data_IF_825609652435
#
_entry.id   IF_825609652435
#
_cell.length_a   1.000
_cell.length_b   1.000
_cell.length_c   1.000
_cell.angle_alpha   90.00
_cell.angle_beta   90.00
_cell.angle_gamma   90.00
#
_symmetry.space_group_name_H-M   'P 1'
#
loop_
_entity.id
_entity.type
_entity.pdbx_description
1 polymer ?
2 polymer ?
3 polymer ?
4 water ?
#
# COMPACT_ATOMS: atom_id res chain seq x y z
N UNK A 1 -20.94 -18.71 8.54
CA UNK A 1 -20.31 -17.46 8.03
C UNK A 1 -18.88 -17.75 7.58
N UNK A 2 -18.54 -17.35 6.37
CA UNK A 2 -17.21 -17.62 5.82
C UNK A 2 -16.21 -16.70 6.48
N UNK A 3 -15.14 -17.28 7.02
CA UNK A 3 -14.10 -16.51 7.70
C UNK A 3 -12.74 -17.12 7.40
N UNK A 4 -11.77 -16.26 7.13
CA UNK A 4 -10.36 -16.64 7.00
C UNK A 4 -9.62 -15.89 8.09
N UNK A 5 -9.34 -16.57 9.19
CA UNK A 5 -8.78 -15.94 10.39
C UNK A 5 -7.26 -16.08 10.33
N UNK A 6 -6.55 -14.96 10.28
CA UNK A 6 -5.12 -14.97 10.05
C UNK A 6 -4.36 -14.64 11.33
N UNK A 7 -3.13 -15.15 11.40
CA UNK A 7 -2.26 -14.93 12.54
C UNK A 7 -1.88 -13.46 12.64
N UNK A 8 -1.13 -13.13 13.69
CA UNK A 8 -0.60 -11.79 13.85
C UNK A 8 0.70 -11.52 13.13
N UNK A 9 1.32 -12.56 12.57
CA UNK A 9 2.63 -12.37 11.95
C UNK A 9 3.59 -11.77 12.95
N UNK A 10 4.39 -10.82 12.48
CA UNK A 10 5.19 -10.04 13.40
C UNK A 10 6.51 -9.59 12.76
N UNK A 11 7.56 -9.66 13.57
CA UNK A 11 8.83 -9.02 13.30
C UNK A 11 9.92 -10.08 13.32
N UNK A 12 10.77 -10.09 12.30
CA UNK A 12 11.82 -11.09 12.17
C UNK A 12 13.07 -10.47 11.57
N UNK A 13 14.22 -11.01 11.96
CA UNK A 13 15.51 -10.57 11.44
C UNK A 13 15.75 -11.16 10.04
N UNK A 14 16.45 -10.44 9.17
CA UNK A 14 16.82 -11.03 7.88
C UNK A 14 17.54 -12.35 8.08
N UNK A 15 17.22 -13.32 7.24
CA UNK A 15 17.72 -14.67 7.40
C UNK A 15 16.86 -15.54 8.30
N UNK A 16 15.93 -14.96 9.04
CA UNK A 16 15.10 -15.69 9.97
C UNK A 16 13.93 -16.39 9.29
N UNK A 17 13.03 -16.88 10.13
CA UNK A 17 11.90 -17.68 9.67
C UNK A 17 10.63 -17.27 10.40
N UNK A 18 9.51 -17.56 9.76
CA UNK A 18 8.20 -17.24 10.29
C UNK A 18 7.17 -18.08 9.54
N UNK A 19 6.05 -18.36 10.20
CA UNK A 19 5.00 -19.21 9.62
C UNK A 19 3.63 -18.59 9.90
N UNK A 20 3.24 -17.58 9.11
CA UNK A 20 1.86 -17.10 9.18
C UNK A 20 0.88 -18.24 8.90
N UNK A 21 -0.31 -18.14 9.50
CA UNK A 21 -1.31 -19.18 9.38
C UNK A 21 -2.67 -18.56 9.12
N UNK A 22 -3.58 -19.40 8.63
CA UNK A 22 -4.93 -18.98 8.27
C UNK A 22 -5.88 -20.13 8.60
N UNK A 23 -6.78 -19.90 9.57
CA UNK A 23 -7.74 -20.90 10.02
C UNK A 23 -9.12 -20.52 9.50
N UNK A 24 -9.76 -21.42 8.77
CA UNK A 24 -10.98 -21.09 8.05
C UNK A 24 -12.21 -21.69 8.71
N UNK A 25 -13.36 -21.05 8.48
CA UNK A 25 -14.66 -21.57 8.85
C UNK A 25 -15.67 -21.19 7.78
N UNK A 26 -16.81 -21.90 7.78
CA UNK A 26 -17.93 -21.56 6.93
C UNK A 26 -17.96 -22.25 5.58
N UNK A 27 -16.94 -23.02 5.21
CA UNK A 27 -16.93 -23.75 3.96
C UNK A 27 -16.10 -25.02 4.14
N UNK A 28 -16.20 -25.92 3.17
CA UNK A 28 -15.48 -27.19 3.22
C UNK A 28 -14.03 -26.95 2.84
N UNK A 29 -13.18 -26.76 3.85
CA UNK A 29 -11.79 -26.40 3.61
C UNK A 29 -11.10 -27.44 2.73
N UNK A 30 -11.33 -28.72 3.01
CA UNK A 30 -10.59 -29.76 2.33
C UNK A 30 -10.95 -29.86 0.85
N UNK A 31 -12.05 -29.25 0.42
CA UNK A 31 -12.45 -29.27 -0.99
C UNK A 31 -12.00 -28.02 -1.75
N UNK A 32 -11.12 -27.22 -1.17
CA UNK A 32 -10.86 -25.87 -1.67
C UNK A 32 -9.36 -25.66 -1.89
N UNK A 33 -8.99 -25.20 -3.08
CA UNK A 33 -7.65 -24.69 -3.31
C UNK A 33 -7.44 -23.37 -2.59
N UNK A 34 -6.21 -23.14 -2.13
CA UNK A 34 -5.89 -21.97 -1.35
C UNK A 34 -4.63 -21.30 -1.90
N UNK A 35 -4.55 -19.98 -1.72
CA UNK A 35 -3.39 -19.21 -2.16
C UNK A 35 -2.99 -18.23 -1.08
N UNK A 36 -1.74 -17.75 -1.19
CA UNK A 36 -1.28 -16.57 -0.48
C UNK A 36 -0.98 -15.47 -1.49
N UNK A 37 -1.39 -14.26 -1.16
CA UNK A 37 -1.11 -13.06 -1.94
C UNK A 37 -0.55 -12.01 -0.99
N UNK A 38 0.41 -11.22 -1.45
CA UNK A 38 1.01 -10.22 -0.58
C UNK A 38 0.95 -8.84 -1.22
N UNK A 39 1.07 -7.82 -0.38
CA UNK A 39 1.17 -6.43 -0.81
C UNK A 39 2.40 -5.84 -0.13
N UNK A 40 3.45 -5.60 -0.92
CA UNK A 40 4.65 -4.95 -0.42
C UNK A 40 4.43 -3.44 -0.36
N UNK A 41 5.19 -2.73 0.48
CA UNK A 41 4.99 -1.28 0.59
C UNK A 41 5.27 -0.58 -0.72
N UNK A 42 4.33 0.27 -1.14
CA UNK A 42 4.47 1.04 -2.35
C UNK A 42 4.03 0.29 -3.59
N UNK A 43 4.27 -1.02 -3.61
CA UNK A 43 3.91 -1.85 -4.75
C UNK A 43 2.49 -2.37 -4.59
N UNK A 44 2.02 -3.11 -5.60
CA UNK A 44 0.66 -3.60 -5.64
C UNK A 44 0.54 -5.04 -5.16
N UNK A 45 -0.59 -5.66 -5.51
CA UNK A 45 -0.85 -7.03 -5.12
C UNK A 45 0.01 -8.00 -5.92
N UNK A 46 0.50 -9.03 -5.26
CA UNK A 46 1.46 -9.97 -5.85
C UNK A 46 1.15 -11.37 -5.33
N UNK A 47 0.74 -12.27 -6.23
CA UNK A 47 0.48 -13.65 -5.84
C UNK A 47 1.77 -14.33 -5.39
N UNK A 48 1.67 -15.14 -4.33
CA UNK A 48 2.82 -15.76 -3.68
C UNK A 48 2.88 -17.26 -3.96
N UNK A 49 1.78 -17.97 -3.71
CA UNK A 49 1.78 -19.43 -3.79
C UNK A 49 0.34 -19.94 -3.75
N UNK A 50 0.14 -21.14 -4.28
CA UNK A 50 -1.16 -21.81 -4.19
C UNK A 50 -0.93 -23.29 -3.89
N UNK A 51 -1.95 -23.91 -3.31
CA UNK A 51 -1.94 -25.35 -3.01
C UNK A 51 -3.33 -25.91 -3.28
N UNK A 52 -3.38 -27.13 -3.79
CA UNK A 52 -4.64 -27.78 -4.12
C UNK A 52 -5.16 -28.57 -2.93
N UNK A 53 -6.21 -29.34 -3.15
CA UNK A 53 -6.62 -30.34 -2.17
C UNK A 53 -5.51 -31.36 -2.00
N UNK A 54 -5.42 -31.91 -0.79
CA UNK A 54 -4.42 -32.94 -0.51
C UNK A 54 -4.55 -34.10 -1.50
N UNK A 55 -5.79 -34.40 -1.91
CA UNK A 55 -6.01 -35.53 -2.80
C UNK A 55 -5.57 -35.29 -4.23
N UNK A 56 -5.37 -34.04 -4.62
CA UNK A 56 -4.91 -33.73 -5.97
C UNK A 56 -3.41 -33.90 -6.12
N UNK A 57 -2.69 -34.16 -5.03
CA UNK A 57 -1.25 -34.31 -5.08
C UNK A 57 -0.63 -34.24 -3.71
N UNK A 58 -0.56 -33.03 -3.13
CA UNK A 58 -1.13 -31.79 -3.68
C UNK A 58 -0.31 -31.17 -4.80
N UNK A 59 -1.01 -30.47 -5.70
CA UNK A 59 -0.37 -29.56 -6.65
C UNK A 59 0.02 -28.28 -5.92
N UNK A 60 1.26 -27.85 -6.11
CA UNK A 60 1.77 -26.65 -5.46
C UNK A 60 2.54 -25.82 -6.49
N UNK A 61 2.31 -24.51 -6.48
CA UNK A 61 3.03 -23.57 -7.33
C UNK A 61 3.48 -22.37 -6.51
N UNK A 62 4.63 -21.82 -6.86
CA UNK A 62 5.21 -20.68 -6.15
C UNK A 62 5.55 -19.57 -7.14
N UNK A 63 5.42 -18.34 -6.67
CA UNK A 63 5.92 -17.20 -7.43
C UNK A 63 7.45 -17.18 -7.41
N UNK A 64 8.04 -16.70 -8.51
CA UNK A 64 9.49 -16.75 -8.65
C UNK A 64 10.25 -16.09 -7.50
N UNK A 65 9.82 -14.94 -6.96
CA UNK A 65 10.60 -14.30 -5.89
C UNK A 65 10.70 -15.09 -4.61
N UNK A 66 9.80 -16.04 -4.37
CA UNK A 66 9.82 -16.83 -3.13
C UNK A 66 10.20 -18.29 -3.37
N UNK A 67 10.34 -18.71 -4.62
CA UNK A 67 10.64 -20.11 -4.91
C UNK A 67 11.94 -20.54 -4.23
N UNK A 68 11.86 -21.61 -3.44
CA UNK A 68 13.02 -22.13 -2.75
C UNK A 68 13.22 -21.60 -1.35
N UNK A 69 12.34 -20.71 -0.88
CA UNK A 69 12.47 -20.15 0.47
C UNK A 69 11.17 -20.30 1.26
N UNK A 70 10.04 -20.22 0.56
CA UNK A 70 8.72 -20.36 1.18
C UNK A 70 8.15 -21.73 0.88
N UNK A 71 7.41 -22.28 1.83
CA UNK A 71 6.71 -23.55 1.66
C UNK A 71 5.27 -23.35 2.10
N UNK A 72 4.33 -23.64 1.19
CA UNK A 72 2.91 -23.57 1.50
C UNK A 72 2.44 -24.98 1.85
N UNK A 73 1.66 -25.09 2.93
CA UNK A 73 1.17 -26.39 3.37
C UNK A 73 -0.20 -26.21 4.01
N UNK A 74 -0.88 -27.32 4.24
CA UNK A 74 -2.23 -27.28 4.78
C UNK A 74 -2.45 -28.47 5.72
N UNK A 75 -3.34 -28.25 6.70
CA UNK A 75 -3.77 -29.29 7.64
C UNK A 75 -5.29 -29.30 7.59
N UNK A 76 -5.86 -30.25 6.84
CA UNK A 76 -7.30 -30.26 6.62
C UNK A 76 -8.07 -30.47 7.92
N UNK A 77 -7.55 -31.34 8.80
CA UNK A 77 -8.29 -31.69 10.00
C UNK A 77 -8.47 -30.50 10.94
N UNK A 78 -7.70 -29.42 10.73
CA UNK A 78 -7.81 -28.21 11.54
C UNK A 78 -8.29 -27.00 10.72
N UNK A 79 -8.48 -27.17 9.41
CA UNK A 79 -8.86 -26.06 8.54
C UNK A 79 -7.77 -24.99 8.48
N UNK A 80 -6.51 -25.41 8.48
CA UNK A 80 -5.39 -24.48 8.59
C UNK A 80 -4.54 -24.48 7.32
N UNK A 81 -4.26 -23.28 6.83
CA UNK A 81 -3.31 -23.05 5.75
C UNK A 81 -2.08 -22.36 6.34
N UNK A 82 -0.90 -22.85 5.97
CA UNK A 82 0.37 -22.30 6.45
C UNK A 82 1.17 -21.72 5.30
N UNK A 83 2.01 -20.74 5.63
CA UNK A 83 3.08 -20.30 4.75
C UNK A 83 4.36 -20.28 5.58
N UNK A 84 5.18 -21.32 5.43
CA UNK A 84 6.46 -21.41 6.13
C UNK A 84 7.47 -20.52 5.41
N UNK A 85 7.86 -19.42 6.03
CA UNK A 85 8.81 -18.50 5.44
C UNK A 85 10.19 -18.75 6.04
N UNK A 86 11.16 -19.07 5.18
CA UNK A 86 12.54 -19.27 5.61
C UNK A 86 13.44 -18.31 4.85
N UNK A 87 14.64 -18.10 5.39
CA UNK A 87 15.65 -17.22 4.81
C UNK A 87 15.01 -15.91 4.36
N UNK A 88 14.34 -15.26 5.30
CA UNK A 88 13.57 -14.07 4.99
C UNK A 88 14.47 -12.89 4.65
N UNK A 89 13.99 -12.05 3.74
CA UNK A 89 14.74 -10.91 3.25
C UNK A 89 13.89 -9.65 3.42
N UNK A 90 14.56 -8.49 3.50
CA UNK A 90 13.83 -7.25 3.69
C UNK A 90 12.82 -7.03 2.57
N UNK A 91 13.05 -7.60 1.39
CA UNK A 91 12.11 -7.50 0.28
C UNK A 91 10.80 -8.24 0.56
N UNK A 92 10.79 -9.16 1.52
CA UNK A 92 9.58 -9.91 1.86
C UNK A 92 8.64 -9.14 2.79
N UNK A 93 9.06 -8.00 3.33
CA UNK A 93 8.17 -7.20 4.17
C UNK A 93 6.89 -6.87 3.42
N UNK A 94 5.74 -7.23 3.99
CA UNK A 94 4.48 -7.03 3.29
C UNK A 94 3.31 -7.43 4.19
N UNK A 95 2.11 -7.14 3.70
CA UNK A 95 0.88 -7.73 4.23
C UNK A 95 0.60 -8.98 3.41
N UNK A 96 0.39 -10.10 4.10
CA UNK A 96 0.15 -11.39 3.48
C UNK A 96 -1.30 -11.80 3.69
N UNK A 97 -2.02 -11.99 2.58
CA UNK A 97 -3.42 -12.40 2.61
C UNK A 97 -3.52 -13.88 2.25
N UNK A 98 -4.30 -14.64 3.02
CA UNK A 98 -4.72 -15.96 2.57
C UNK A 98 -6.01 -15.83 1.78
N UNK A 99 -6.17 -16.70 0.79
CA UNK A 99 -7.35 -16.65 -0.06
C UNK A 99 -7.88 -18.05 -0.30
N UNK A 100 -9.20 -18.17 -0.35
CA UNK A 100 -9.87 -19.37 -0.85
C UNK A 100 -10.08 -19.17 -2.34
N UNK A 101 -9.55 -20.08 -3.15
CA UNK A 101 -9.55 -19.95 -4.60
C UNK A 101 -10.61 -20.83 -5.23
N UNK A 102 -11.03 -20.44 -6.43
CA UNK A 102 -11.90 -21.25 -7.27
C UNK A 102 -11.37 -21.20 -8.70
N UNK A 103 -11.74 -22.22 -9.48
CA UNK A 103 -11.48 -22.26 -10.90
C UNK A 103 -12.80 -22.28 -11.65
N UNK A 104 -12.89 -21.42 -12.66
CA UNK A 104 -14.03 -21.38 -13.55
C UNK A 104 -13.71 -22.22 -14.77
N UNK A 105 -14.27 -23.41 -14.92
CA UNK A 105 -13.98 -24.21 -16.11
C UNK A 105 -14.38 -23.47 -17.38
N UNK A 106 -13.56 -23.63 -18.42
CA UNK A 106 -13.91 -23.15 -19.75
C UNK A 106 -14.80 -24.19 -20.41
N UNK A 107 -15.96 -23.76 -20.88
CA UNK A 107 -16.92 -24.65 -21.51
C UNK A 107 -16.89 -24.58 -23.03
N UNK A 108 -16.04 -23.71 -23.60
CA UNK A 108 -15.77 -23.76 -25.02
C UNK A 108 -14.97 -25.02 -25.34
N UNK A 109 -15.45 -25.80 -26.30
CA UNK A 109 -15.01 -27.19 -26.45
C UNK A 109 -13.49 -27.30 -26.56
N UNK A 110 -12.87 -26.52 -27.44
CA UNK A 110 -11.43 -26.69 -27.66
C UNK A 110 -10.60 -26.21 -26.48
N UNK A 111 -11.22 -25.56 -25.49
CA UNK A 111 -10.55 -25.20 -24.24
C UNK A 111 -11.00 -26.06 -23.08
N UNK A 112 -11.77 -27.13 -23.33
CA UNK A 112 -12.12 -28.06 -22.28
C UNK A 112 -10.86 -28.58 -21.61
N UNK A 113 -10.82 -28.46 -20.28
CA UNK A 113 -9.65 -28.81 -19.49
C UNK A 113 -8.96 -27.61 -18.89
N UNK A 114 -9.07 -26.45 -19.53
CA UNK A 114 -8.52 -25.23 -19.00
C UNK A 114 -9.55 -24.54 -18.11
N UNK A 115 -9.05 -23.67 -17.25
CA UNK A 115 -9.88 -23.00 -16.26
C UNK A 115 -9.30 -21.63 -15.97
N UNK A 116 -10.16 -20.73 -15.51
CA UNK A 116 -9.76 -19.41 -15.03
C UNK A 116 -9.66 -19.47 -13.51
N UNK A 117 -8.45 -19.38 -12.98
CA UNK A 117 -8.20 -19.45 -11.54
C UNK A 117 -8.35 -18.06 -10.93
N UNK A 118 -9.08 -17.97 -9.81
CA UNK A 118 -9.26 -16.68 -9.17
C UNK A 118 -9.37 -16.84 -7.66
N UNK A 119 -9.17 -15.73 -6.96
CA UNK A 119 -9.16 -15.68 -5.50
C UNK A 119 -10.55 -15.25 -5.04
N UNK A 120 -11.33 -16.21 -4.54
CA UNK A 120 -12.76 -16.01 -4.33
C UNK A 120 -13.09 -15.37 -2.99
N UNK A 121 -12.32 -15.64 -1.95
CA UNK A 121 -12.49 -15.02 -0.65
C UNK A 121 -11.11 -14.75 -0.07
N UNK A 122 -10.97 -13.59 0.60
CA UNK A 122 -9.69 -13.13 1.09
C UNK A 122 -9.74 -12.89 2.59
N UNK A 123 -8.66 -13.21 3.29
CA UNK A 123 -8.51 -12.80 4.67
C UNK A 123 -8.12 -11.33 4.78
N UNK A 124 -8.13 -10.82 6.01
CA UNK A 124 -7.81 -9.42 6.27
C UNK A 124 -6.31 -9.13 6.23
N UNK A 125 -5.47 -10.15 6.23
CA UNK A 125 -4.05 -9.93 6.06
C UNK A 125 -3.28 -10.04 7.36
N UNK A 126 -2.02 -10.43 7.24
CA UNK A 126 -1.07 -10.49 8.34
C UNK A 126 0.16 -9.70 7.92
N UNK A 127 0.64 -8.82 8.79
CA UNK A 127 1.82 -8.01 8.50
C UNK A 127 3.07 -8.76 8.89
N UNK A 128 4.03 -8.82 7.97
CA UNK A 128 5.35 -9.39 8.24
C UNK A 128 6.39 -8.31 7.96
N UNK A 129 7.15 -7.96 8.99
CA UNK A 129 8.21 -6.96 8.90
C UNK A 129 9.55 -7.68 9.04
N UNK A 130 10.38 -7.59 8.00
CA UNK A 130 11.73 -8.15 8.04
C UNK A 130 12.69 -6.97 8.22
N UNK A 131 13.35 -6.93 9.37
CA UNK A 131 14.23 -5.82 9.69
C UNK A 131 15.31 -6.29 10.64
N UNK A 132 16.52 -5.75 10.47
CA UNK A 132 17.63 -6.01 11.38
C UNK A 132 17.57 -5.19 12.65
N UNK A 133 16.55 -4.34 12.82
CA UNK A 133 16.46 -3.48 13.98
C UNK A 133 15.96 -4.22 15.21
N UNK A 134 16.36 -3.72 16.37
CA UNK A 134 15.77 -4.07 17.65
C UNK A 134 14.90 -2.91 18.12
N UNK A 135 14.10 -3.17 19.15
CA UNK A 135 13.25 -2.12 19.70
C UNK A 135 14.07 -0.88 19.99
N UNK A 136 13.57 0.28 19.57
CA UNK A 136 14.35 1.50 19.65
C UNK A 136 13.39 2.68 19.64
N UNK A 137 13.59 3.62 20.55
CA UNK A 137 12.78 4.82 20.61
C UNK A 137 13.25 5.87 19.62
N UNK A 138 12.36 6.77 19.22
CA UNK A 138 12.71 7.74 18.18
C UNK A 138 13.51 8.92 18.72
N UNK A 139 14.21 9.56 17.80
CA UNK A 139 14.63 10.96 17.97
C UNK A 139 13.56 11.84 17.36
N UNK A 140 13.29 12.97 18.02
CA UNK A 140 12.32 13.93 17.54
C UNK A 140 13.09 15.20 17.16
N UNK A 141 12.89 15.65 15.94
CA UNK A 141 13.54 16.84 15.45
C UNK A 141 12.50 17.84 14.99
N UNK A 142 12.76 19.14 15.16
CA UNK A 142 11.78 20.13 14.73
C UNK A 142 11.83 20.35 13.23
N UNK A 143 10.65 20.60 12.68
CA UNK A 143 10.49 21.13 11.33
C UNK A 143 10.07 22.59 11.55
N UNK A 144 11.04 23.49 11.51
CA UNK A 144 10.83 24.82 12.05
C UNK A 144 10.18 25.74 11.00
N UNK A 145 9.18 26.53 11.38
CA UNK A 145 8.58 27.46 10.43
C UNK A 145 9.52 28.61 10.11
N UNK A 146 9.40 29.12 8.90
CA UNK A 146 10.29 30.17 8.41
C UNK A 146 9.56 30.96 7.34
N UNK A 147 10.31 31.75 6.57
CA UNK A 147 9.75 32.38 5.38
C UNK A 147 9.52 31.35 4.29
N UNK A 148 10.47 30.42 4.11
CA UNK A 148 10.32 29.34 3.15
C UNK A 148 9.29 28.30 3.59
N UNK A 149 8.60 28.53 4.70
CA UNK A 149 7.45 27.72 5.09
C UNK A 149 6.29 28.63 5.50
N UNK A 150 6.03 29.65 4.68
CA UNK A 150 4.97 30.62 4.93
C UNK A 150 4.16 30.80 3.65
N UNK A 151 2.85 30.67 3.76
CA UNK A 151 1.93 30.89 2.64
C UNK A 151 1.12 32.15 2.91
N UNK A 152 1.81 33.29 2.88
CA UNK A 152 1.17 34.56 3.17
C UNK A 152 0.74 34.68 4.61
N UNK A 153 -0.51 34.30 4.89
CA UNK A 153 -1.05 34.31 6.23
C UNK A 153 -0.96 33.00 6.97
N UNK A 154 -0.43 31.96 6.36
CA UNK A 154 -0.35 30.62 6.95
C UNK A 154 1.10 30.18 7.04
N UNK A 155 1.44 29.56 8.17
CA UNK A 155 2.75 28.96 8.37
C UNK A 155 2.60 27.47 8.62
N UNK A 156 3.59 26.71 8.16
CA UNK A 156 3.65 25.27 8.42
C UNK A 156 4.81 24.96 9.34
N UNK A 157 4.57 24.06 10.29
CA UNK A 157 5.60 23.59 11.20
C UNK A 157 5.32 22.13 11.49
N UNK A 158 6.28 21.45 12.12
CA UNK A 158 6.07 20.04 12.38
C UNK A 158 7.18 19.42 13.20
N UNK A 159 7.12 18.10 13.29
CA UNK A 159 8.09 17.29 13.99
C UNK A 159 8.44 16.09 13.13
N UNK A 160 9.73 15.82 13.02
CA UNK A 160 10.22 14.62 12.33
C UNK A 160 10.56 13.58 13.40
N UNK A 161 9.87 12.45 13.34
CA UNK A 161 10.00 11.37 14.33
C UNK A 161 10.80 10.28 13.65
N UNK A 162 12.10 10.20 13.96
CA UNK A 162 13.03 9.46 13.12
C UNK A 162 13.67 8.29 13.86
N UNK A 163 13.79 7.17 13.15
CA UNK A 163 14.62 6.04 13.54
C UNK A 163 14.08 5.32 14.78
N UNK A 164 12.85 4.81 14.70
CA UNK A 164 12.27 4.00 15.77
C UNK A 164 11.85 2.64 15.24
N UNK A 165 11.62 1.72 16.18
CA UNK A 165 11.20 0.37 15.83
C UNK A 165 10.64 -0.30 17.07
N UNK A 166 9.54 -1.07 16.97
CA UNK A 166 8.67 -1.23 15.81
C UNK A 166 7.60 -0.15 15.79
N UNK A 167 6.64 -0.26 14.88
CA UNK A 167 5.44 0.55 14.98
C UNK A 167 4.63 0.13 16.20
N UNK A 168 3.75 1.01 16.71
CA UNK A 168 3.45 2.37 16.24
C UNK A 168 4.01 3.44 17.16
N UNK A 169 3.99 4.68 16.69
CA UNK A 169 4.15 5.85 17.54
C UNK A 169 2.84 6.64 17.45
N UNK A 170 2.55 7.38 18.51
CA UNK A 170 1.45 8.34 18.49
C UNK A 170 2.04 9.74 18.56
N UNK A 171 1.41 10.66 17.82
CA UNK A 171 1.81 12.06 17.82
C UNK A 171 0.56 12.89 18.05
N UNK A 172 0.64 13.81 19.02
CA UNK A 172 -0.38 14.81 19.22
C UNK A 172 0.31 16.17 19.33
N UNK A 173 -0.49 17.23 19.26
CA UNK A 173 0.00 18.59 19.34
C UNK A 173 -0.64 19.30 20.51
N UNK A 174 0.20 19.99 21.30
CA UNK A 174 -0.28 20.75 22.45
C UNK A 174 -1.15 19.88 23.33
N UNK A 175 -0.72 18.63 23.54
CA UNK A 175 -1.37 17.70 24.44
C UNK A 175 -2.82 17.44 24.04
N UNK A 176 -3.09 17.43 22.74
CA UNK A 176 -4.40 17.14 22.22
C UNK A 176 -5.27 18.34 21.98
N UNK A 177 -4.85 19.53 22.40
CA UNK A 177 -5.67 20.73 22.22
C UNK A 177 -5.60 21.28 20.80
N UNK A 178 -4.65 20.83 19.99
CA UNK A 178 -4.47 21.32 18.62
C UNK A 178 -4.72 20.13 17.68
N UNK A 179 -5.83 20.17 16.95
CA UNK A 179 -6.17 19.10 16.01
C UNK A 179 -6.41 19.64 14.61
N UNK A 180 -6.93 20.85 14.49
CA UNK A 180 -7.24 21.41 13.18
C UNK A 180 -5.96 21.69 12.41
N UNK A 181 -5.92 21.27 11.16
CA UNK A 181 -4.77 21.49 10.30
C UNK A 181 -3.62 20.51 10.48
N UNK A 182 -3.77 19.53 11.35
CA UNK A 182 -2.72 18.53 11.57
C UNK A 182 -2.74 17.52 10.43
N UNK A 183 -1.56 17.11 10.01
CA UNK A 183 -1.40 15.97 9.11
C UNK A 183 -0.25 15.13 9.66
N UNK A 184 -0.56 13.93 10.13
CA UNK A 184 0.45 12.98 10.56
C UNK A 184 0.55 11.89 9.49
N UNK A 185 1.69 11.80 8.86
CA UNK A 185 1.85 10.97 7.69
C UNK A 185 2.12 9.51 8.08
N UNK A 186 1.78 8.56 7.22
CA UNK A 186 2.16 7.18 7.48
C UNK A 186 3.66 7.04 7.61
N UNK A 187 4.09 6.17 8.51
CA UNK A 187 5.51 5.90 8.69
C UNK A 187 6.07 5.23 7.44
N UNK A 188 7.35 5.45 7.21
CA UNK A 188 8.07 4.75 6.14
C UNK A 188 9.16 3.91 6.79
N UNK A 189 9.28 2.67 6.33
CA UNK A 189 10.34 1.79 6.78
C UNK A 189 11.58 2.08 5.94
N UNK A 190 12.60 2.67 6.57
CA UNK A 190 13.79 3.07 5.84
C UNK A 190 14.68 1.87 5.55
N UNK A 191 15.67 2.08 4.67
CA UNK A 191 16.60 1.00 4.31
C UNK A 191 17.34 0.46 5.54
N UNK A 192 17.52 1.30 6.56
CA UNK A 192 18.16 0.87 7.80
C UNK A 192 17.35 -0.15 8.58
N UNK A 193 16.08 -0.35 8.23
CA UNK A 193 15.20 -1.18 9.02
C UNK A 193 14.49 -0.45 10.13
N UNK A 194 14.66 0.87 10.22
CA UNK A 194 13.98 1.70 11.19
C UNK A 194 12.94 2.55 10.50
N UNK A 195 11.89 2.91 11.26
CA UNK A 195 10.81 3.72 10.75
C UNK A 195 11.10 5.20 10.94
N UNK A 196 10.44 6.01 10.12
CA UNK A 196 10.44 7.45 10.29
C UNK A 196 9.08 7.99 9.87
N UNK A 197 8.61 9.03 10.56
CA UNK A 197 7.40 9.70 10.10
C UNK A 197 7.46 11.16 10.49
N UNK A 198 6.67 11.96 9.79
CA UNK A 198 6.53 13.38 10.06
C UNK A 198 5.08 13.68 10.44
N UNK A 199 4.93 14.65 11.34
CA UNK A 199 3.65 15.26 11.66
C UNK A 199 3.79 16.75 11.44
N UNK A 200 2.84 17.35 10.74
CA UNK A 200 2.88 18.77 10.42
C UNK A 200 1.55 19.38 10.80
N UNK A 201 1.57 20.70 10.98
CA UNK A 201 0.35 21.45 11.22
C UNK A 201 0.52 22.83 10.59
N UNK A 202 -0.58 23.39 10.10
CA UNK A 202 -0.60 24.72 9.54
C UNK A 202 -1.38 25.63 10.48
N UNK A 203 -0.86 26.82 10.71
CA UNK A 203 -1.42 27.75 11.68
C UNK A 203 -1.31 29.16 11.13
N UNK A 204 -2.14 30.07 11.62
CA UNK A 204 -1.99 31.48 11.23
C UNK A 204 -0.59 31.97 11.58
N UNK A 205 0.08 32.57 10.59
CA UNK A 205 1.45 33.02 10.80
C UNK A 205 1.53 34.05 11.92
N UNK A 206 0.46 34.81 12.16
CA UNK A 206 0.45 35.76 13.26
C UNK A 206 0.49 35.07 14.62
N UNK A 207 0.03 33.83 14.71
CA UNK A 207 0.00 33.12 15.98
C UNK A 207 1.35 32.59 16.40
N UNK A 208 2.39 32.77 15.58
CA UNK A 208 3.69 32.21 15.90
C UNK A 208 4.39 32.95 17.03
N UNK A 209 3.93 34.16 17.38
CA UNK A 209 4.50 34.91 18.49
C UNK A 209 3.53 35.02 19.65
N UNK A 210 2.51 34.18 19.64
CA UNK A 210 1.45 34.18 20.65
C UNK A 210 1.22 32.80 21.25
N UNK A 211 1.32 31.74 20.45
CA UNK A 211 1.02 30.40 20.88
C UNK A 211 2.28 29.55 20.82
N UNK A 212 2.46 28.69 21.81
CA UNK A 212 3.50 27.69 21.78
C UNK A 212 2.98 26.46 21.07
N UNK A 213 3.88 25.76 20.38
CA UNK A 213 3.55 24.56 19.63
C UNK A 213 4.49 23.44 20.04
N UNK A 214 3.93 22.37 20.60
CA UNK A 214 4.68 21.23 21.09
C UNK A 214 4.09 19.97 20.46
N UNK A 215 4.93 19.12 19.88
CA UNK A 215 4.47 17.82 19.42
C UNK A 215 4.79 16.79 20.50
N UNK A 216 3.77 16.05 20.90
CA UNK A 216 3.87 15.05 21.97
C UNK A 216 4.01 13.69 21.32
N UNK A 217 5.17 13.05 21.49
CA UNK A 217 5.47 11.79 20.83
C UNK A 217 5.54 10.71 21.90
N UNK A 218 4.92 9.56 21.61
CA UNK A 218 4.93 8.42 22.51
C UNK A 218 5.18 7.15 21.69
N UNK A 219 6.27 6.46 21.99
CA UNK A 219 6.60 5.17 21.39
C UNK A 219 6.53 4.12 22.51
N UNK A 220 5.35 3.51 22.66
CA UNK A 220 5.14 2.63 23.80
C UNK A 220 6.02 1.39 23.80
N UNK A 221 6.38 0.79 22.65
CA UNK A 221 7.22 -0.42 22.70
C UNK A 221 8.56 -0.19 23.37
N UNK A 222 9.12 1.03 23.31
CA UNK A 222 10.38 1.32 23.97
C UNK A 222 10.21 2.18 25.21
N UNK A 223 8.97 2.53 25.58
CA UNK A 223 8.70 3.42 26.72
C UNK A 223 9.43 4.74 26.57
N UNK A 224 9.31 5.34 25.38
CA UNK A 224 9.93 6.61 25.07
C UNK A 224 8.84 7.64 24.82
N UNK A 225 8.84 8.69 25.64
CA UNK A 225 7.94 9.82 25.47
C UNK A 225 8.77 11.10 25.38
N UNK A 226 8.44 11.94 24.40
CA UNK A 226 9.16 13.19 24.16
C UNK A 226 8.15 14.27 23.84
N UNK A 227 8.33 15.44 24.43
CA UNK A 227 7.62 16.65 24.04
C UNK A 227 8.63 17.63 23.44
N UNK A 228 8.42 17.98 22.18
CA UNK A 228 9.33 18.85 21.44
C UNK A 228 8.63 20.16 21.11
N UNK A 229 9.13 21.24 21.68
CA UNK A 229 8.69 22.58 21.30
C UNK A 229 9.31 22.95 19.96
N UNK A 230 8.48 23.42 19.03
CA UNK A 230 8.93 23.79 17.70
C UNK A 230 8.74 25.30 17.56
N UNK A 231 9.85 26.00 17.35
CA UNK A 231 9.86 27.46 17.26
C UNK A 231 10.33 27.91 15.89
N UNK A 232 9.96 29.12 15.47
CA UNK A 232 10.42 29.62 14.16
C UNK A 232 11.94 29.74 14.13
N UNK A 233 12.49 29.56 12.93
CA UNK A 233 13.92 29.68 12.70
C UNK A 233 14.12 30.31 11.34
N UNK A 234 14.69 31.51 11.31
CA UNK A 234 14.94 32.22 10.07
C UNK A 234 16.37 31.97 9.57
N UNK B 1 4.54 -14.50 -19.06
CA UNK B 1 5.01 -13.12 -19.38
C UNK B 1 3.92 -12.29 -20.04
N UNK B 2 2.82 -12.08 -19.31
CA UNK B 2 1.71 -11.24 -19.75
C UNK B 2 1.70 -9.99 -18.90
N UNK B 3 1.36 -8.85 -19.51
CA UNK B 3 1.34 -7.56 -18.84
C UNK B 3 -0.08 -7.01 -18.82
N UNK B 4 -0.40 -6.29 -17.75
CA UNK B 4 -1.69 -5.64 -17.60
C UNK B 4 -1.49 -4.17 -17.31
N UNK B 5 -2.22 -3.32 -18.03
CA UNK B 5 -2.14 -1.86 -17.87
C UNK B 5 -3.54 -1.35 -17.57
N UNK B 6 -3.73 -0.79 -16.39
CA UNK B 6 -4.98 -0.17 -16.01
C UNK B 6 -4.93 1.33 -16.26
N UNK B 7 -6.09 1.89 -16.60
CA UNK B 7 -6.19 3.33 -16.76
C UNK B 7 -7.62 3.75 -16.51
N UNK B 8 -7.87 4.91 -15.90
CA UNK B 8 -6.83 5.81 -15.39
C UNK B 8 -6.23 5.26 -14.09
N UNK B 9 -5.09 5.79 -13.66
CA UNK B 9 -4.55 5.41 -12.37
C UNK B 9 -5.35 6.01 -11.22
N UNK B 10 -6.02 7.12 -11.48
CA UNK B 10 -6.82 7.83 -10.49
C UNK B 10 -8.05 8.36 -11.16
N UNK B 11 -9.21 8.18 -10.51
CA UNK B 11 -10.49 8.55 -11.07
C UNK B 11 -11.25 9.38 -10.06
N UNK B 12 -11.60 10.60 -10.43
CA UNK B 12 -12.41 11.48 -9.59
C UNK B 12 -13.89 11.19 -9.86
N UNK B 13 -14.62 10.82 -8.82
CA UNK B 13 -16.01 10.45 -8.96
C UNK B 13 -16.84 11.11 -7.87
N UNK B 14 -18.14 11.21 -8.12
CA UNK B 14 -19.11 11.69 -7.14
C UNK B 14 -20.14 10.60 -6.89
N UNK B 15 -20.84 10.72 -5.76
CA UNK B 15 -21.85 9.74 -5.39
C UNK B 15 -23.01 9.82 -6.38
N UNK B 16 -23.28 8.70 -7.05
CA UNK B 16 -24.32 8.62 -8.05
C UNK B 16 -23.81 8.58 -9.47
N UNK B 17 -22.50 8.64 -9.67
CA UNK B 17 -21.94 8.70 -11.02
C UNK B 17 -21.85 7.32 -11.65
N UNK B 18 -21.87 7.30 -12.98
CA UNK B 18 -21.53 6.11 -13.75
C UNK B 18 -20.03 6.11 -14.00
N UNK B 19 -19.36 5.05 -13.57
CA UNK B 19 -17.90 4.98 -13.57
C UNK B 19 -17.45 3.84 -14.45
N UNK B 20 -16.38 4.08 -15.20
CA UNK B 20 -15.78 3.10 -16.09
C UNK B 20 -14.27 3.11 -15.92
N UNK B 21 -13.69 1.92 -15.69
CA UNK B 21 -12.23 1.78 -15.64
C UNK B 21 -11.85 0.61 -16.54
N UNK B 22 -10.62 0.64 -17.04
CA UNK B 22 -10.19 -0.21 -18.14
C UNK B 22 -8.91 -0.96 -17.78
N UNK B 23 -8.76 -2.15 -18.36
CA UNK B 23 -7.57 -2.98 -18.20
C UNK B 23 -7.16 -3.44 -19.60
N UNK B 24 -5.94 -3.13 -19.99
CA UNK B 24 -5.41 -3.54 -21.28
C UNK B 24 -4.35 -4.60 -21.06
N UNK B 25 -4.55 -5.78 -21.65
CA UNK B 25 -3.54 -6.83 -21.62
C UNK B 25 -2.62 -6.71 -22.81
N UNK B 26 -1.36 -7.08 -22.61
CA UNK B 26 -0.37 -7.04 -23.69
C UNK B 26 -0.67 -8.03 -24.80
N UNK B 27 -1.59 -8.96 -24.58
CA UNK B 27 -1.94 -9.95 -25.59
C UNK B 27 -3.32 -10.50 -25.26
N UNK B 28 -3.90 -11.22 -26.22
CA UNK B 28 -5.22 -11.79 -26.01
C UNK B 28 -5.19 -12.81 -24.88
N UNK B 29 -6.04 -12.60 -23.87
CA UNK B 29 -6.21 -13.56 -22.80
C UNK B 29 -7.66 -14.05 -22.73
N UNK B 30 -8.40 -13.91 -23.83
CA UNK B 30 -9.80 -14.33 -23.92
C UNK B 30 -10.61 -13.74 -22.77
N UNK B 31 -11.12 -14.58 -21.87
CA UNK B 31 -11.87 -14.11 -20.71
C UNK B 31 -11.22 -14.53 -19.39
N UNK B 32 -9.94 -14.91 -19.42
CA UNK B 32 -9.20 -15.24 -18.19
C UNK B 32 -8.81 -13.96 -17.43
N UNK B 33 -9.83 -13.20 -17.04
CA UNK B 33 -9.59 -11.92 -16.38
C UNK B 33 -10.61 -11.70 -15.27
N UNK B 34 -10.12 -11.23 -14.12
CA UNK B 34 -10.95 -11.05 -12.94
C UNK B 34 -10.69 -9.66 -12.35
N UNK B 35 -11.69 -9.14 -11.63
CA UNK B 35 -11.64 -7.81 -11.03
C UNK B 35 -11.84 -7.90 -9.52
N UNK B 36 -11.03 -7.14 -8.78
CA UNK B 36 -11.08 -7.09 -7.33
C UNK B 36 -11.20 -5.65 -6.85
N UNK B 37 -11.77 -5.50 -5.65
CA UNK B 37 -11.86 -4.23 -4.94
C UNK B 37 -11.04 -4.32 -3.67
N UNK B 38 -10.39 -3.22 -3.29
CA UNK B 38 -9.67 -3.16 -2.02
C UNK B 38 -9.81 -1.77 -1.43
N UNK B 39 -10.54 -1.67 -0.31
CA UNK B 39 -10.61 -0.49 0.53
C UNK B 39 -9.63 -0.60 1.68
N UNK B 40 -8.93 0.48 2.04
CA UNK B 40 -8.08 0.44 3.24
C UNK B 40 -8.87 -0.01 4.47
N UNK B 41 -8.32 -0.95 5.22
CA UNK B 41 -8.98 -1.46 6.39
C UNK B 41 -9.98 -2.57 6.13
N UNK B 42 -10.06 -3.08 4.91
CA UNK B 42 -10.97 -4.16 4.56
C UNK B 42 -10.21 -5.23 3.80
N UNK B 43 -10.70 -6.46 3.89
CA UNK B 43 -10.14 -7.50 3.03
C UNK B 43 -10.43 -7.15 1.57
N UNK B 44 -9.53 -7.46 0.65
CA UNK B 44 -9.89 -7.36 -0.76
C UNK B 44 -11.04 -8.30 -1.05
N UNK B 45 -11.77 -8.00 -2.12
CA UNK B 45 -12.91 -8.83 -2.48
C UNK B 45 -13.02 -8.95 -3.99
N UNK B 46 -13.42 -10.13 -4.43
CA UNK B 46 -13.66 -10.40 -5.85
C UNK B 46 -14.97 -9.75 -6.28
N UNK B 47 -14.95 -9.06 -7.42
CA UNK B 47 -16.15 -8.49 -8.02
C UNK B 47 -16.63 -9.28 -9.22
N UNK B 48 -15.74 -9.48 -10.19
CA UNK B 48 -16.06 -10.09 -11.48
C UNK B 48 -15.04 -11.17 -11.75
N UNK B 49 -15.50 -12.32 -12.21
CA UNK B 49 -14.59 -13.35 -12.71
C UNK B 49 -14.97 -13.71 -14.14
N UNK B 50 -13.97 -14.23 -14.86
CA UNK B 50 -14.12 -14.59 -16.25
C UNK B 50 -14.71 -13.42 -17.05
N UNK B 51 -14.12 -12.24 -16.83
CA UNK B 51 -14.40 -11.03 -17.62
C UNK B 51 -15.74 -10.39 -17.30
N UNK B 52 -16.80 -11.18 -17.07
CA UNK B 52 -18.13 -10.61 -16.96
C UNK B 52 -19.04 -11.30 -15.95
N UNK B 53 -18.59 -12.36 -15.28
CA UNK B 53 -19.45 -13.09 -14.36
C UNK B 53 -19.39 -12.41 -13.00
N UNK B 54 -20.55 -11.98 -12.51
CA UNK B 54 -20.66 -11.30 -11.23
C UNK B 54 -20.55 -12.29 -10.08
N UNK B 55 -19.74 -11.99 -9.08
CA UNK B 55 -19.66 -12.88 -7.92
C UNK B 55 -20.96 -12.79 -7.11
N UNK B 56 -21.44 -13.93 -6.64
CA UNK B 56 -22.63 -13.93 -5.80
C UNK B 56 -22.40 -13.00 -4.60
N UNK B 57 -23.44 -12.25 -4.25
CA UNK B 57 -23.35 -11.29 -3.17
C UNK B 57 -22.88 -9.91 -3.57
N UNK B 58 -22.20 -9.78 -4.71
CA UNK B 58 -21.77 -8.47 -5.19
C UNK B 58 -22.95 -7.79 -5.89
N UNK B 59 -23.04 -6.48 -5.71
CA UNK B 59 -24.17 -5.72 -6.22
C UNK B 59 -24.19 -5.70 -7.75
N UNK B 60 -25.41 -5.66 -8.30
CA UNK B 60 -25.61 -5.58 -9.73
C UNK B 60 -25.13 -4.27 -10.34
N UNK B 61 -24.75 -3.29 -9.51
CA UNK B 61 -24.15 -2.07 -10.02
C UNK B 61 -22.81 -2.32 -10.68
N UNK B 62 -22.15 -3.43 -10.33
CA UNK B 62 -20.89 -3.81 -10.95
C UNK B 62 -21.15 -4.66 -12.17
N UNK B 63 -20.39 -4.41 -13.23
CA UNK B 63 -20.47 -5.23 -14.44
C UNK B 63 -19.12 -5.17 -15.13
N UNK B 64 -18.75 -6.29 -15.74
CA UNK B 64 -17.51 -6.38 -16.50
C UNK B 64 -17.81 -6.73 -17.94
N UNK B 65 -16.96 -6.25 -18.84
CA UNK B 65 -17.10 -6.52 -20.26
C UNK B 65 -15.72 -6.67 -20.87
N UNK B 66 -15.67 -7.32 -22.04
CA UNK B 66 -14.43 -7.46 -22.77
C UNK B 66 -14.03 -8.90 -23.03
N UNK B 67 -13.28 -9.09 -24.12
CA UNK B 67 -12.79 -10.41 -24.51
C UNK B 67 -11.57 -10.18 -25.38
N UNK B 68 -10.44 -10.77 -25.00
CA UNK B 68 -9.20 -10.56 -25.72
C UNK B 68 -8.17 -9.77 -24.95
N UNK B 69 -8.10 -8.46 -25.21
CA UNK B 69 -7.11 -7.60 -24.56
C UNK B 69 -7.68 -6.33 -23.94
N UNK B 70 -8.90 -5.92 -24.30
CA UNK B 70 -9.49 -4.69 -23.79
C UNK B 70 -10.64 -5.06 -22.87
N UNK B 71 -10.49 -4.82 -21.57
CA UNK B 71 -11.50 -5.17 -20.59
C UNK B 71 -11.94 -3.93 -19.83
N UNK B 72 -13.19 -3.96 -19.37
CA UNK B 72 -13.78 -2.81 -18.70
C UNK B 72 -14.55 -3.25 -17.47
N UNK B 73 -14.43 -2.48 -16.40
CA UNK B 73 -15.25 -2.61 -15.20
C UNK B 73 -16.12 -1.37 -15.07
N UNK B 74 -17.42 -1.55 -14.89
CA UNK B 74 -18.36 -0.43 -14.82
C UNK B 74 -19.13 -0.46 -13.51
N UNK B 75 -19.24 0.69 -12.87
CA UNK B 75 -20.14 0.90 -11.75
C UNK B 75 -21.24 1.83 -12.22
N UNK B 76 -22.48 1.36 -12.17
CA UNK B 76 -23.59 2.08 -12.79
C UNK B 76 -23.97 3.33 -12.00
N UNK B 77 -23.91 3.24 -10.67
CA UNK B 77 -24.29 4.36 -9.81
C UNK B 77 -23.38 4.30 -8.58
N UNK B 78 -22.34 5.13 -8.58
CA UNK B 78 -21.34 5.04 -7.54
C UNK B 78 -21.95 5.33 -6.17
N UNK B 79 -21.64 4.46 -5.21
CA UNK B 79 -21.99 4.64 -3.81
C UNK B 79 -20.75 4.97 -2.99
N UNK B 80 -20.92 5.57 -1.81
CA UNK B 80 -19.73 5.93 -1.01
C UNK B 80 -18.79 4.77 -0.76
N UNK B 81 -19.31 3.56 -0.56
CA UNK B 81 -18.45 2.41 -0.30
C UNK B 81 -17.59 2.04 -1.50
N UNK B 82 -17.88 2.59 -2.67
CA UNK B 82 -17.12 2.25 -3.87
C UNK B 82 -15.80 3.01 -3.98
N UNK B 83 -15.61 4.07 -3.19
CA UNK B 83 -14.32 4.74 -3.17
C UNK B 83 -13.28 3.76 -2.63
N UNK B 84 -12.40 3.29 -3.51
CA UNK B 84 -11.53 2.16 -3.24
C UNK B 84 -10.54 2.07 -4.39
N UNK B 85 -9.62 1.11 -4.28
CA UNK B 85 -8.73 0.78 -5.39
C UNK B 85 -9.19 -0.52 -6.03
N UNK B 86 -9.21 -0.55 -7.36
CA UNK B 86 -9.72 -1.69 -8.13
C UNK B 86 -8.58 -2.28 -8.95
N UNK B 87 -8.48 -3.61 -8.94
CA UNK B 87 -7.42 -4.32 -9.63
C UNK B 87 -8.00 -5.33 -10.61
N UNK B 88 -7.37 -5.44 -11.78
CA UNK B 88 -7.60 -6.56 -12.67
C UNK B 88 -6.50 -7.61 -12.46
N UNK B 89 -6.78 -8.82 -12.91
CA UNK B 89 -5.92 -9.96 -12.65
C UNK B 89 -6.15 -11.00 -13.73
N UNK B 90 -5.07 -11.46 -14.36
CA UNK B 90 -5.15 -12.44 -15.43
C UNK B 90 -4.71 -13.82 -14.92
N UNK B 91 -5.26 -14.86 -15.54
CA UNK B 91 -4.91 -16.23 -15.15
C UNK B 91 -4.59 -17.07 -16.38
N UNK B 92 -4.05 -16.45 -17.43
CA UNK B 92 -3.93 -17.09 -18.73
C UNK B 92 -2.59 -17.80 -18.95
N UNK B 93 -1.59 -17.53 -18.11
CA UNK B 93 -0.27 -18.10 -18.34
C UNK B 93 -0.27 -19.61 -18.11
N UNK B 94 0.64 -20.28 -18.82
CA UNK B 94 0.77 -21.73 -18.66
C UNK B 94 1.37 -22.07 -17.30
N UNK B 95 2.48 -21.43 -16.96
CA UNK B 95 3.01 -21.49 -15.60
C UNK B 95 2.24 -20.44 -14.80
N UNK B 96 1.50 -20.82 -13.76
CA UNK B 96 0.70 -19.82 -13.04
C UNK B 96 1.56 -18.67 -12.52
N UNK B 97 1.13 -17.44 -12.83
CA UNK B 97 1.80 -16.24 -12.33
C UNK B 97 0.77 -15.28 -11.75
N UNK B 98 -0.44 -15.26 -12.31
CA UNK B 98 -1.55 -14.47 -11.78
C UNK B 98 -1.13 -13.02 -11.52
N UNK B 99 -0.89 -12.31 -12.63
CA UNK B 99 -0.48 -10.91 -12.55
C UNK B 99 -1.69 -10.05 -12.24
N UNK B 100 -1.51 -9.12 -11.32
CA UNK B 100 -2.47 -8.05 -11.06
C UNK B 100 -2.02 -6.77 -11.74
N UNK B 101 -2.98 -5.97 -12.18
CA UNK B 101 -2.68 -4.63 -12.61
C UNK B 101 -2.27 -3.76 -11.43
N UNK B 102 -1.78 -2.56 -11.74
CA UNK B 102 -1.29 -1.64 -10.70
C UNK B 102 -2.42 -1.00 -9.91
N UNK B 103 -3.64 -1.06 -10.41
CA UNK B 103 -4.77 -0.56 -9.67
C UNK B 103 -5.23 0.81 -10.13
N UNK B 104 -6.54 1.06 -9.99
CA UNK B 104 -7.15 2.35 -10.23
C UNK B 104 -7.81 2.79 -8.92
N UNK B 105 -7.37 3.93 -8.39
CA UNK B 105 -7.94 4.46 -7.16
C UNK B 105 -9.08 5.40 -7.52
N UNK B 106 -10.25 5.13 -6.98
CA UNK B 106 -11.43 5.97 -7.21
C UNK B 106 -11.65 6.78 -5.95
N UNK B 107 -11.62 8.11 -6.07
CA UNK B 107 -11.71 8.98 -4.91
C UNK B 107 -12.78 10.04 -5.15
N UNK B 108 -13.02 10.84 -4.12
CA UNK B 108 -14.14 11.77 -4.13
C UNK B 108 -13.73 13.05 -4.85
N UNK B 109 -14.47 13.40 -5.91
CA UNK B 109 -14.11 14.55 -6.72
C UNK B 109 -14.33 15.85 -5.96
N UNK B 110 -13.38 16.76 -6.12
CA UNK B 110 -13.53 18.16 -5.73
C UNK B 110 -12.82 19.00 -6.78
N UNK B 111 -12.88 20.32 -6.60
CA UNK B 111 -12.18 21.21 -7.52
C UNK B 111 -10.68 21.03 -7.39
N UNK B 112 -9.97 21.25 -8.50
CA UNK B 112 -8.51 21.16 -8.49
C UNK B 112 -7.95 22.16 -7.50
N UNK B 113 -7.00 21.71 -6.70
CA UNK B 113 -6.33 22.58 -5.73
C UNK B 113 -4.84 22.29 -5.78
N UNK B 114 -4.05 23.28 -6.17
CA UNK B 114 -2.61 23.12 -6.21
C UNK B 114 -2.06 22.97 -4.80
N UNK B 115 -0.94 22.25 -4.64
CA UNK B 115 -0.36 22.12 -3.30
C UNK B 115 0.29 23.42 -2.85
N UNK B 116 0.17 23.71 -1.55
CA UNK B 116 1.01 24.69 -0.90
C UNK B 116 2.30 24.00 -0.49
N UNK B 117 3.45 24.52 -0.92
CA UNK B 117 4.72 23.83 -0.78
C UNK B 117 5.56 24.52 0.27
N UNK B 118 6.15 23.72 1.17
CA UNK B 118 7.01 24.23 2.23
C UNK B 118 8.25 23.35 2.30
N UNK B 119 9.42 23.95 2.55
CA UNK B 119 10.66 23.20 2.69
C UNK B 119 11.24 23.48 4.07
N UNK B 120 11.82 22.43 4.68
CA UNK B 120 12.34 22.49 6.04
C UNK B 120 13.79 22.02 6.05
N UNK B 121 14.74 22.84 6.46
CA UNK B 121 16.13 22.36 6.56
C UNK B 121 16.28 21.41 7.72
N UNK B 122 17.38 20.66 7.77
CA UNK B 122 17.62 19.81 8.95
C UNK B 122 17.89 20.66 10.18
N UNK B 123 17.57 20.09 11.34
CA UNK B 123 17.85 20.75 12.60
C UNK B 123 19.32 20.58 12.99
N UNK B 124 19.83 21.55 13.74
CA UNK B 124 21.21 21.42 14.24
C UNK B 124 21.34 20.19 15.15
N UNK B 125 20.30 19.89 15.91
CA UNK B 125 20.31 18.70 16.75
C UNK B 125 20.55 17.44 15.92
N UNK B 126 19.82 17.28 14.82
CA UNK B 126 20.04 16.11 13.97
C UNK B 126 21.45 16.11 13.41
N UNK B 127 21.90 17.27 12.93
CA UNK B 127 23.23 17.33 12.31
C UNK B 127 24.31 16.81 13.23
N UNK B 128 24.20 17.07 14.53
CA UNK B 128 25.22 16.60 15.47
C UNK B 128 25.31 15.08 15.49
N UNK B 129 24.29 14.38 15.01
CA UNK B 129 24.27 12.92 15.03
C UNK B 129 24.82 12.29 13.76
N UNK B 130 25.17 13.09 12.75
CA UNK B 130 25.78 12.57 11.53
C UNK B 130 24.84 12.43 10.35
N UNK B 131 23.56 12.77 10.51
CA UNK B 131 22.59 12.66 9.42
C UNK B 131 21.91 14.00 9.23
N UNK B 132 21.42 14.23 8.02
CA UNK B 132 20.64 15.41 7.67
C UNK B 132 19.39 14.97 6.92
N UNK B 133 18.22 15.35 7.43
CA UNK B 133 16.96 15.12 6.73
C UNK B 133 16.41 16.46 6.26
N UNK B 134 16.14 16.58 4.97
CA UNK B 134 15.48 17.75 4.40
C UNK B 134 14.06 17.33 4.03
N UNK B 135 13.08 18.13 4.43
CA UNK B 135 11.67 17.77 4.28
C UNK B 135 10.98 18.80 3.41
N UNK B 136 10.20 18.31 2.45
CA UNK B 136 9.35 19.11 1.58
C UNK B 136 7.91 18.69 1.82
N UNK B 137 7.07 19.65 2.19
CA UNK B 137 5.65 19.40 2.46
C UNK B 137 4.80 19.95 1.33
N UNK B 138 3.95 19.09 0.75
CA UNK B 138 2.92 19.47 -0.20
C UNK B 138 1.56 19.35 0.49
N UNK B 139 0.92 20.49 0.75
CA UNK B 139 -0.23 20.52 1.65
C UNK B 139 -1.53 20.76 0.88
N UNK B 140 -2.53 19.92 1.16
CA UNK B 140 -3.94 20.14 0.80
C UNK B 140 -4.10 20.39 -0.71
N UNK B 141 -3.84 19.34 -1.48
CA UNK B 141 -3.96 19.43 -2.93
C UNK B 141 -4.94 18.37 -3.45
N UNK B 142 -5.33 18.56 -4.71
CA UNK B 142 -6.21 17.62 -5.38
C UNK B 142 -6.10 17.88 -6.88
N UNK B 143 -5.99 16.84 -7.72
CA UNK B 143 -6.03 15.41 -7.42
C UNK B 143 -4.74 14.89 -6.76
N UNK B 144 -4.67 13.57 -6.60
CA UNK B 144 -3.65 12.97 -5.75
C UNK B 144 -2.28 12.95 -6.42
N UNK B 145 -2.23 12.87 -7.74
CA UNK B 145 -0.94 12.71 -8.42
C UNK B 145 -0.11 13.97 -8.26
N UNK B 146 1.10 13.83 -7.73
CA UNK B 146 2.03 14.93 -7.59
C UNK B 146 3.44 14.37 -7.70
N UNK B 147 4.35 15.17 -8.24
CA UNK B 147 5.74 14.77 -8.40
C UNK B 147 6.63 15.75 -7.66
N UNK B 148 7.60 15.22 -6.92
CA UNK B 148 8.59 16.01 -6.21
C UNK B 148 9.97 15.62 -6.71
N UNK B 149 10.75 16.59 -7.14
CA UNK B 149 12.14 16.37 -7.51
C UNK B 149 13.03 17.18 -6.57
N UNK B 150 14.08 16.54 -6.07
CA UNK B 150 15.07 17.18 -5.21
C UNK B 150 16.29 17.57 -6.04
N UNK B 151 16.76 18.81 -5.86
CA UNK B 151 17.97 19.27 -6.52
C UNK B 151 18.88 19.91 -5.47
N UNK B 152 20.14 19.47 -5.45
CA UNK B 152 21.16 19.97 -4.55
C UNK B 152 22.28 20.54 -5.42
N UNK B 153 22.52 21.85 -5.31
CA UNK B 153 23.44 22.53 -6.21
C UNK B 153 23.12 22.21 -7.67
N UNK B 154 21.83 22.13 -7.98
CA UNK B 154 21.32 21.87 -9.32
C UNK B 154 21.55 20.43 -9.78
N UNK B 155 22.01 19.55 -8.91
CA UNK B 155 22.14 18.13 -9.24
C UNK B 155 20.86 17.41 -8.83
N UNK B 156 20.24 16.72 -9.79
CA UNK B 156 19.04 15.94 -9.52
C UNK B 156 19.37 14.76 -8.61
N UNK B 157 18.63 14.63 -7.52
CA UNK B 157 18.81 13.55 -6.57
C UNK B 157 17.96 12.35 -6.94
N UNK B 158 18.54 11.15 -6.85
CA UNK B 158 17.80 9.94 -7.15
C UNK B 158 18.22 8.85 -6.17
N UNK B 159 17.23 8.21 -5.55
CA UNK B 159 17.47 7.07 -4.68
C UNK B 159 17.65 7.38 -3.21
N UNK B 160 17.63 8.66 -2.81
CA UNK B 160 17.86 9.03 -1.43
C UNK B 160 16.71 9.86 -0.85
N UNK B 161 15.50 9.68 -1.38
CA UNK B 161 14.32 10.31 -0.81
C UNK B 161 13.20 9.30 -0.68
N UNK B 162 12.26 9.60 0.22
CA UNK B 162 11.07 8.79 0.40
C UNK B 162 9.87 9.70 0.59
N UNK B 163 8.72 9.24 0.08
CA UNK B 163 7.48 10.00 0.13
C UNK B 163 6.42 9.25 0.94
N UNK B 164 5.58 10.01 1.63
CA UNK B 164 4.41 9.46 2.31
C UNK B 164 3.24 10.39 2.01
N UNK B 165 2.04 9.83 1.86
CA UNK B 165 0.87 10.59 1.48
C UNK B 165 -0.29 10.22 2.40
N UNK B 166 -1.08 11.21 2.77
CA UNK B 166 -2.25 10.97 3.59
C UNK B 166 -3.38 10.36 2.76
N UNK B 167 -4.34 9.77 3.45
CA UNK B 167 -5.59 9.42 2.79
C UNK B 167 -6.41 10.68 2.56
N UNK B 168 -7.35 10.60 1.63
CA UNK B 168 -8.15 11.77 1.29
C UNK B 168 -8.88 12.28 2.52
N UNK B 169 -8.81 13.59 2.74
CA UNK B 169 -9.34 14.17 3.96
C UNK B 169 -10.86 14.14 3.98
N UNK B 170 -11.43 13.80 5.13
CA UNK B 170 -12.87 13.65 5.22
C UNK B 170 -13.60 14.98 5.16
N UNK B 171 -12.90 16.10 5.41
CA UNK B 171 -13.54 17.41 5.46
C UNK B 171 -13.43 18.17 4.15
N UNK B 172 -12.22 18.33 3.60
CA UNK B 172 -12.01 19.11 2.40
C UNK B 172 -11.64 18.27 1.18
N UNK B 173 -11.55 16.95 1.33
CA UNK B 173 -11.32 16.02 0.21
C UNK B 173 -9.96 16.23 -0.45
N UNK B 174 -8.98 16.77 0.27
CA UNK B 174 -7.65 16.98 -0.29
C UNK B 174 -6.67 15.92 0.21
N UNK B 175 -5.48 15.95 -0.39
CA UNK B 175 -4.37 15.11 0.00
C UNK B 175 -3.22 15.98 0.47
N UNK B 176 -2.37 15.41 1.30
CA UNK B 176 -1.10 16.02 1.66
C UNK B 176 0.01 14.99 1.51
N UNK B 177 1.21 15.47 1.27
CA UNK B 177 2.34 14.60 0.94
C UNK B 177 3.60 15.19 1.56
N UNK B 178 4.45 14.32 2.09
CA UNK B 178 5.77 14.70 2.57
C UNK B 178 6.82 13.94 1.78
N UNK B 179 7.89 14.65 1.42
CA UNK B 179 9.07 14.03 0.82
C UNK B 179 10.27 14.38 1.67
N UNK B 180 11.05 13.36 2.03
CA UNK B 180 12.20 13.52 2.90
C UNK B 180 13.45 13.09 2.15
N UNK B 181 14.39 14.02 2.01
CA UNK B 181 15.70 13.73 1.43
C UNK B 181 16.65 13.44 2.58
N UNK B 182 17.34 12.30 2.49
CA UNK B 182 18.27 11.84 3.50
C UNK B 182 19.69 11.96 2.98
N UNK B 183 20.54 12.65 3.73
CA UNK B 183 21.94 12.78 3.39
C UNK B 183 22.77 12.57 4.65
N UNK B 184 23.97 12.01 4.47
CA UNK B 184 24.95 12.05 5.53
C UNK B 184 25.34 13.51 5.80
N UNK B 185 25.72 13.78 7.04
CA UNK B 185 26.19 15.12 7.37
C UNK B 185 27.31 15.55 6.44
N UNK B 186 28.26 14.64 6.17
CA UNK B 186 29.37 14.98 5.28
C UNK B 186 28.86 15.52 3.96
N UNK B 187 27.95 14.79 3.32
CA UNK B 187 27.42 15.24 2.03
C UNK B 187 26.65 16.54 2.18
N UNK B 188 25.79 16.63 3.20
CA UNK B 188 25.01 17.85 3.39
C UNK B 188 25.91 19.07 3.46
N UNK B 189 27.01 18.99 4.19
CA UNK B 189 27.81 20.16 4.52
C UNK B 189 28.64 20.67 3.34
N UNK B 190 28.79 19.89 2.26
CA UNK B 190 29.59 20.35 1.13
C UNK B 190 28.73 20.74 -0.06
N UNK B 191 27.45 21.04 0.16
CA UNK B 191 26.59 21.63 -0.85
C UNK B 191 25.84 22.80 -0.24
N UNK B 192 25.38 23.72 -1.09
CA UNK B 192 24.80 24.96 -0.62
C UNK B 192 23.30 25.08 -0.86
N UNK B 193 22.82 24.91 -2.10
CA UNK B 193 21.43 25.20 -2.42
C UNK B 193 20.63 23.90 -2.44
N UNK B 194 19.60 23.84 -1.60
CA UNK B 194 18.72 22.69 -1.47
C UNK B 194 17.33 23.08 -1.96
N UNK B 195 16.81 22.34 -2.92
CA UNK B 195 15.55 22.70 -3.56
C UNK B 195 14.67 21.48 -3.77
N UNK B 196 13.37 21.63 -3.52
CA UNK B 196 12.39 20.66 -3.98
C UNK B 196 11.49 21.33 -5.01
N UNK B 197 11.28 20.63 -6.12
CA UNK B 197 10.51 21.14 -7.25
C UNK B 197 9.27 20.27 -7.42
N UNK B 198 8.10 20.91 -7.44
CA UNK B 198 6.82 20.22 -7.39
C UNK B 198 6.07 20.47 -8.69
N UNK B 199 5.52 19.41 -9.26
CA UNK B 199 4.58 19.50 -10.37
C UNK B 199 3.26 18.85 -9.98
N UNK B 200 2.17 19.41 -10.51
CA UNK B 200 0.82 19.00 -10.17
C UNK B 200 -0.13 19.61 -11.19
N UNK B 201 -1.25 18.94 -11.43
CA UNK B 201 -2.22 19.41 -12.43
C UNK B 201 -2.63 20.85 -12.18
N UNK B 202 -2.69 21.28 -10.90
CA UNK B 202 -3.05 22.63 -10.56
C UNK B 202 -1.97 23.65 -10.76
N UNK B 203 -0.79 23.24 -11.20
CA UNK B 203 0.35 24.12 -11.38
C UNK B 203 0.67 24.24 -12.87
N UNK B 204 0.56 25.46 -13.39
CA UNK B 204 0.89 25.70 -14.79
C UNK B 204 2.39 25.65 -15.03
N UNK B 205 3.20 25.88 -14.00
CA UNK B 205 4.64 25.66 -14.07
C UNK B 205 5.10 25.15 -12.72
N UNK B 206 6.24 24.44 -12.66
CA UNK B 206 6.66 23.83 -11.39
C UNK B 206 6.93 24.87 -10.31
N UNK B 207 6.61 24.50 -9.07
CA UNK B 207 6.89 25.33 -7.91
C UNK B 207 8.16 24.82 -7.26
N UNK B 208 9.12 25.70 -7.05
CA UNK B 208 10.38 25.35 -6.41
C UNK B 208 10.51 26.12 -5.11
N UNK B 209 10.72 25.38 -4.03
CA UNK B 209 11.08 25.97 -2.74
C UNK B 209 12.50 25.56 -2.42
N UNK B 210 13.31 26.52 -1.97
CA UNK B 210 14.71 26.24 -1.75
C UNK B 210 15.22 27.04 -0.55
N UNK B 211 16.35 26.59 -0.02
CA UNK B 211 17.11 27.37 0.95
C UNK B 211 18.59 27.17 0.65
N UNK B 212 19.39 28.06 1.23
CA UNK B 212 20.84 27.98 1.14
C UNK B 212 21.37 27.60 2.51
N UNK B 213 22.04 26.45 2.59
CA UNK B 213 22.64 26.02 3.84
C UNK B 213 23.54 27.12 4.39
N UNK B 214 23.41 27.41 5.67
CA UNK B 214 24.17 28.48 6.29
C UNK B 214 23.48 29.83 6.28
N UNK B 215 22.41 29.99 5.52
CA UNK B 215 21.64 31.23 5.52
C UNK B 215 20.24 30.95 6.08
N UNK C 4 -19.34 -37.49 9.72
CA UNK C 4 -18.62 -38.54 9.01
C UNK C 4 -19.34 -39.88 9.12
N UNK C 5 -20.58 -39.93 8.64
CA UNK C 5 -21.35 -41.18 8.67
C UNK C 5 -20.86 -42.15 7.60
N UNK C 6 -20.74 -41.68 6.36
CA UNK C 6 -20.40 -42.52 5.24
C UNK C 6 -18.88 -42.62 5.13
N UNK C 7 -18.36 -43.83 5.30
CA UNK C 7 -16.92 -44.09 5.20
C UNK C 7 -16.41 -43.85 3.78
N UNK C 8 -17.29 -43.84 2.79
CA UNK C 8 -16.91 -43.76 1.39
C UNK C 8 -17.25 -42.41 0.76
N UNK C 9 -17.47 -41.39 1.58
CA UNK C 9 -17.86 -40.08 1.07
C UNK C 9 -16.61 -39.26 0.80
N UNK C 10 -16.53 -38.72 -0.40
CA UNK C 10 -15.40 -37.87 -0.76
C UNK C 10 -15.93 -36.57 -1.37
N UNK C 11 -15.04 -35.76 -1.93
CA UNK C 11 -15.36 -34.42 -2.37
C UNK C 11 -15.20 -34.31 -3.88
N UNK C 12 -16.05 -33.48 -4.48
CA UNK C 12 -16.02 -33.16 -5.90
C UNK C 12 -15.98 -31.64 -6.02
N UNK C 13 -15.10 -31.12 -6.88
CA UNK C 13 -15.02 -29.66 -7.06
C UNK C 13 -14.69 -29.33 -8.52
N UNK C 14 -14.49 -28.04 -8.78
CA UNK C 14 -14.30 -27.54 -10.14
C UNK C 14 -13.14 -28.23 -10.85
N UNK C 15 -12.12 -28.65 -10.10
CA UNK C 15 -10.96 -29.26 -10.71
C UNK C 15 -11.28 -30.66 -11.23
N UNK C 16 -12.14 -31.38 -10.54
CA UNK C 16 -12.63 -32.65 -11.08
C UNK C 16 -13.33 -32.41 -12.40
N UNK C 17 -14.18 -31.38 -12.47
CA UNK C 17 -14.87 -31.06 -13.71
C UNK C 17 -13.88 -30.84 -14.85
N UNK C 18 -12.89 -29.97 -14.62
CA UNK C 18 -11.96 -29.63 -15.70
C UNK C 18 -11.19 -30.85 -16.17
N UNK C 19 -10.77 -31.71 -15.23
CA UNK C 19 -10.06 -32.92 -15.63
C UNK C 19 -10.96 -33.88 -16.38
N UNK C 20 -12.25 -33.91 -16.05
CA UNK C 20 -13.17 -34.77 -16.79
C UNK C 20 -13.41 -34.24 -18.19
N UNK C 21 -13.56 -32.92 -18.32
CA UNK C 21 -13.75 -32.32 -19.64
C UNK C 21 -12.51 -32.50 -20.51
N UNK C 22 -11.32 -32.29 -19.93
CA UNK C 22 -10.10 -32.58 -20.67
C UNK C 22 -10.07 -34.03 -21.11
N UNK C 23 -10.32 -34.95 -20.17
CA UNK C 23 -10.34 -36.38 -20.48
C UNK C 23 -11.34 -36.69 -21.58
N UNK C 24 -12.46 -35.95 -21.64
CA UNK C 24 -13.44 -36.15 -22.70
C UNK C 24 -12.92 -35.62 -24.03
N UNK C 25 -12.43 -34.37 -24.04
CA UNK C 25 -11.96 -33.79 -25.29
C UNK C 25 -10.89 -34.66 -25.93
N UNK C 26 -9.92 -35.12 -25.13
CA UNK C 26 -8.90 -36.04 -25.62
C UNK C 26 -9.49 -37.43 -25.83
#
# INVERSE_FOLDING_TARGET
>A
QVQLVQSGGGLVKPGGSLTPSCVTSGFTFSNTWMSWVRQTPGKGLEWVARISRVGDGPIIDYAAPVKGRFIISRDDSRNTLFLHMNNLKTEDTAVYYCTADEGAPILRFFEWGYYNYYMDVWGKGTTVIVSSASTKGPSVFPLAPSSKSTSGGTAALGCLVKDYFPEPVTVSWNSGALTSGVHTFPAVLQSSGLYSLSSVVTVPSSSLGTQTYICNVNHKPSNTKVDKRVEPKSC
>B
DIRLTQSPSSLSASVGDRITITCRASQSIKDYLNWYKHRPGEAPKLLIYSASKLRSGVSSRFSGSGYGSAFTLTISSLQPEDFATYYCQESYSSVPMYIFGQGTKVDLKRTVAAPSVFIFPPSDEQLKSGTASVVCLLNNFYPREAKVQWKVDNALQSGNSQESVTEQDSKDSTYSLSSTLTLSKADYEKHKVYACEVTHQGLSSPVTKSFNRGEC
>C
KKKELDKWASLWNWFDITNWLWYIRKKK
#
